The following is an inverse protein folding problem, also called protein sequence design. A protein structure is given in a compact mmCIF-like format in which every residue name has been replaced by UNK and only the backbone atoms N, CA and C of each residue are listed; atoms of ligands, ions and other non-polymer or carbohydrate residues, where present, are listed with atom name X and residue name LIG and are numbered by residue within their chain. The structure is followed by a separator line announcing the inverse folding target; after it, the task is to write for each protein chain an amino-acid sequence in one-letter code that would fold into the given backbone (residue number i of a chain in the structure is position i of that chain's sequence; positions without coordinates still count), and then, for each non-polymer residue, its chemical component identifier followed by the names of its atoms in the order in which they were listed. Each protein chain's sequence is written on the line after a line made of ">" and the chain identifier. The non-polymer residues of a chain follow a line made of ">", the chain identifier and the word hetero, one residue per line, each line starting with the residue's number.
data_IF_029571703545
#
_entry.id   IF_029571703545
#
_cell.length_a   1.000
_cell.length_b   1.000
_cell.length_c   1.000
_cell.angle_alpha   90.00
_cell.angle_beta   90.00
_cell.angle_gamma   90.00
#
_symmetry.space_group_name_H-M   'P 1'
#
loop_
_entity.id
_entity.type
_entity.pdbx_description
1 polymer ?
#
# COMPACT_ATOMS: atom_id res chain seq x y z
N UNK A 1 4.30 -23.53 8.06
CA UNK A 1 3.04 -23.15 7.81
C UNK A 1 2.97 -21.87 7.34
N UNK A 2 2.32 -22.01 5.32
CA UNK A 2 2.89 -21.16 4.40
C UNK A 2 2.00 -19.94 5.47
N UNK A 3 2.40 -18.11 5.52
CA UNK A 3 1.89 -17.27 5.96
C UNK A 3 2.89 -15.76 6.29
N UNK A 4 2.39 -14.66 6.62
CA UNK A 4 3.11 -14.27 6.78
C UNK A 4 3.89 -13.68 7.70
N UNK A 5 5.74 -14.00 7.27
CA UNK A 5 6.73 -13.79 7.54
C UNK A 5 7.11 -12.71 8.40
N UNK A 6 7.10 -11.46 7.60
CA UNK A 6 7.52 -10.01 7.51
C UNK A 6 6.77 -9.13 7.03
N UNK A 7 6.30 -7.89 7.45
CA UNK A 7 5.87 -7.19 6.96
C UNK A 7 6.44 -5.47 7.66
N UNK A 8 6.30 -4.34 6.38
CA UNK A 8 6.78 -3.03 6.24
C UNK A 8 5.45 -2.17 6.26
N UNK A 9 5.58 -0.64 6.22
CA UNK A 9 4.49 0.23 6.43
C UNK A 9 5.56 1.26 5.98
N UNK A 10 4.52 2.08 5.19
CA UNK A 10 4.74 3.30 4.93
C UNK A 10 3.97 4.24 4.93
N UNK A 11 3.57 5.81 5.67
CA UNK A 11 2.52 6.60 5.48
C UNK A 11 3.50 7.92 5.31
N UNK A 12 3.10 8.78 4.69
CA UNK A 12 3.16 9.90 4.48
C UNK A 12 3.77 11.29 5.74
N UNK A 13 4.19 11.93 5.19
CA UNK A 13 4.75 12.99 6.64
C UNK A 13 3.63 13.95 6.98
N UNK A 14 2.88 15.04 6.45
CA UNK A 14 2.39 15.62 5.64
C UNK A 14 0.88 14.48 6.60
N UNK A 15 0.10 15.89 7.27
CA UNK A 15 -0.98 15.55 7.95
C UNK A 15 -2.23 16.89 7.64
N UNK A 16 -3.28 16.60 7.31
CA UNK A 16 -4.72 17.57 7.76
C UNK A 16 -5.12 17.36 8.53
N UNK A 17 -5.59 17.81 9.61
CA UNK A 17 -6.80 18.05 10.41
C UNK A 17 -7.93 18.77 10.61
N UNK A 18 -9.02 17.63 10.64
CA UNK A 18 -10.62 17.67 10.80
C UNK A 18 -10.83 19.03 10.81
N UNK A 19 -9.88 19.67 11.58
CA UNK A 19 -10.38 20.87 11.92
C UNK A 19 -10.15 22.14 10.57
N UNK A 20 -9.21 21.67 9.77
CA UNK A 20 -8.99 23.22 8.83
C UNK A 20 -9.73 22.27 7.64
N UNK A 21 -10.07 21.07 7.08
CA UNK A 21 -10.88 20.64 6.50
C UNK A 21 -12.32 21.56 6.28
N UNK A 22 -12.62 20.98 7.93
CA UNK A 22 -14.45 21.86 8.61
C UNK A 22 -14.05 23.18 8.33
N UNK A 23 -13.10 23.82 8.83
CA UNK A 23 -13.20 25.31 8.89
C UNK A 23 -13.65 25.94 7.32
N UNK A 24 -13.02 25.30 6.12
CA UNK A 24 -12.85 25.81 4.67
C UNK A 24 -13.99 25.17 4.13
N UNK A 25 -15.10 24.21 4.69
CA UNK A 25 -15.86 24.47 4.44
C UNK A 25 -17.70 24.85 5.04
N UNK A 26 -17.02 25.65 6.61
CA UNK A 26 -17.80 26.40 7.37
C UNK A 26 -18.76 25.23 8.45
N UNK A 27 -18.07 23.89 8.24
CA UNK A 27 -18.82 22.62 9.46
C UNK A 27 -18.10 23.01 10.81
N UNK A 28 -18.58 22.24 11.46
CA UNK A 28 -18.75 21.42 13.02
C UNK A 28 -17.78 20.52 12.99
N UNK A 29 -16.23 21.21 13.53
CA UNK A 29 -15.42 20.50 13.58
C UNK A 29 -15.72 19.15 14.45
N UNK A 30 -16.07 19.23 15.97
CA UNK A 30 -16.82 18.59 16.70
C UNK A 30 -17.34 17.42 16.22
N UNK A 31 -18.48 17.80 15.62
CA UNK A 31 -19.42 16.82 15.06
C UNK A 31 -18.70 15.81 13.98
N UNK A 32 -18.07 16.51 13.37
CA UNK A 32 -17.04 15.74 12.18
C UNK A 32 -16.05 14.59 12.72
N UNK A 33 -15.33 15.15 13.61
CA UNK A 33 -14.28 14.48 14.91
C UNK A 33 -15.47 13.19 15.77
N UNK A 34 -16.63 13.49 16.34
CA UNK A 34 -16.77 12.58 17.31
C UNK A 34 -17.80 11.29 16.26
N UNK A 35 -18.40 11.61 15.21
CA UNK A 35 -19.04 10.90 14.31
C UNK A 35 -18.06 9.89 13.10
N UNK A 36 -16.87 10.57 12.82
CA UNK A 36 -15.78 9.62 12.34
C UNK A 36 -15.24 8.61 13.02
N UNK A 37 -14.51 9.73 14.15
CA UNK A 37 -13.74 9.35 14.48
C UNK A 37 -12.17 9.18 14.27
N UNK A 38 -12.08 10.72 13.44
CA UNK A 38 -10.61 10.59 13.36
C UNK A 38 -10.47 12.31 13.47
N UNK A 39 -9.21 12.42 13.16
CA UNK A 39 -8.44 13.42 13.95
C UNK A 39 -7.85 14.08 13.09
N UNK A 40 -7.16 13.69 12.33
CA UNK A 40 -6.00 13.64 10.75
C UNK A 40 -6.10 12.96 10.09
N UNK A 41 -5.71 13.15 8.87
CA UNK A 41 -5.31 12.32 7.59
C UNK A 41 -3.96 12.31 7.04
N UNK A 42 -3.40 11.74 6.44
CA UNK A 42 -2.13 11.48 5.65
C UNK A 42 -2.47 12.16 4.41
N UNK A 43 -1.59 12.85 4.23
CA UNK A 43 -1.74 13.65 2.68
C UNK A 43 -0.25 13.37 2.11
N UNK A 44 0.02 12.98 0.72
CA UNK A 44 1.02 13.00 -0.26
C UNK A 44 1.71 14.04 -0.11
N UNK A 45 3.29 14.05 -0.45
CA UNK A 45 3.85 14.89 -1.15
C UNK A 45 3.88 15.18 -2.43
N UNK A 46 4.71 15.48 -3.59
CA UNK A 46 4.45 16.27 -4.91
C UNK A 46 5.48 14.66 -5.41
N UNK A 47 6.39 13.68 -4.52
CA UNK A 47 6.96 13.05 -4.78
C UNK A 47 6.28 11.40 -4.32
N UNK A 48 5.22 11.66 -3.28
CA UNK A 48 4.77 10.32 -2.76
C UNK A 48 3.78 10.16 -3.74
N UNK A 49 3.77 8.77 -4.14
CA UNK A 49 2.51 8.12 -5.23
C UNK A 49 2.40 6.72 -4.83
N UNK A 50 1.22 6.20 -5.16
CA UNK A 50 0.97 4.51 -4.74
C UNK A 50 2.75 3.68 -5.14
N UNK A 51 3.46 3.95 -6.44
CA UNK A 51 4.19 3.70 -6.46
C UNK A 51 5.87 3.30 -5.61
N UNK A 52 6.18 4.93 -5.14
CA UNK A 52 6.75 5.41 -4.35
C UNK A 52 6.93 4.71 -2.91
N UNK A 53 5.25 4.83 -2.46
CA UNK A 53 5.14 4.17 -0.95
C UNK A 53 4.97 2.56 -0.96
N UNK A 54 5.14 2.03 -2.02
CA UNK A 54 4.96 0.87 -2.31
C UNK A 54 6.28 0.06 -1.99
N UNK A 55 7.20 1.25 -2.72
CA UNK A 55 9.05 0.53 -2.54
C UNK A 55 9.26 0.79 -1.26
N UNK A 56 9.07 1.87 -0.52
CA UNK A 56 9.38 2.36 0.72
C UNK A 56 8.81 1.16 1.95
N UNK A 57 7.68 0.87 1.86
CA UNK A 57 6.85 -0.23 2.70
C UNK A 57 7.56 -1.76 2.25
N UNK A 58 7.94 -1.98 1.10
CA UNK A 58 8.83 -3.20 0.63
C UNK A 58 9.70 -3.08 1.47
N UNK A 59 10.90 -2.37 1.10
CA UNK A 59 12.41 -2.06 1.80
C UNK A 59 12.28 -2.09 3.02
N UNK A 60 11.22 -1.71 3.99
CA UNK A 60 11.01 -2.17 4.93
C UNK A 60 10.62 -3.47 5.43
N UNK A 61 9.62 -3.86 4.87
CA UNK A 61 9.59 -4.85 4.82
C UNK A 61 10.70 -6.53 4.77
N UNK A 62 11.45 -6.18 3.94
CA UNK A 62 12.47 -7.08 3.59
C UNK A 62 13.69 -6.66 4.43
N UNK A 63 14.20 -5.69 4.96
CA UNK A 63 14.96 -4.82 5.85
C UNK A 63 14.66 -5.48 7.37
N UNK A 64 13.15 -5.37 7.56
CA UNK A 64 12.86 -6.21 8.79
C UNK A 64 13.10 -7.80 9.14
N UNK A 65 12.85 -8.24 8.15
CA UNK A 65 13.42 -9.91 8.40
C UNK A 65 14.58 -10.22 8.02
N UNK A 66 15.83 -9.35 7.43
CA UNK A 66 16.47 -9.46 6.76
C UNK A 66 17.15 -10.30 5.58
N UNK A 67 15.94 -10.24 4.35
CA UNK A 67 16.04 -11.22 3.38
C UNK A 67 16.42 -10.68 2.38
N UNK A 68 17.35 -11.21 1.86
CA UNK A 68 17.81 -10.83 0.01
C UNK A 68 16.76 -10.85 -0.90
N UNK A 69 16.51 -9.51 -1.23
CA UNK A 69 15.64 -9.64 -2.62
C UNK A 69 15.86 -10.32 -3.67
N UNK A 70 16.40 -10.65 -4.15
CA UNK A 70 16.83 -12.19 -4.77
C UNK A 70 15.97 -13.25 -4.65
N UNK A 71 15.47 -13.12 -3.59
CA UNK A 71 14.40 -14.87 -3.32
C UNK A 71 13.33 -14.51 -3.13
N UNK A 72 12.81 -13.34 -3.92
CA UNK A 72 11.75 -12.65 -4.03
C UNK A 72 11.29 -13.27 -5.19
N UNK A 73 10.22 -14.40 -5.31
CA UNK A 73 9.62 -14.68 -6.71
C UNK A 73 8.43 -14.49 -7.24
N UNK A 74 7.55 -13.51 -6.41
CA UNK A 74 6.27 -12.96 -6.67
C UNK A 74 6.44 -11.39 -6.25
N UNK A 75 5.79 -10.43 -6.75
CA UNK A 75 5.35 -9.53 -6.25
C UNK A 75 3.87 -8.99 -7.35
N UNK A 76 3.27 -8.66 -6.11
CA UNK A 76 1.56 -8.16 -6.31
C UNK A 76 1.92 -6.72 -5.58
N UNK A 77 0.71 -6.02 -6.27
CA UNK A 77 0.49 -4.49 -5.53
C UNK A 77 -1.21 -4.43 -6.12
N UNK A 78 -2.23 -4.66 -4.87
CA UNK A 78 -3.61 -4.09 -4.53
C UNK A 78 -3.63 -2.66 -4.44
N UNK A 79 -4.03 -2.32 -5.57
CA UNK A 79 -4.22 -0.49 -5.56
C UNK A 79 -5.45 -0.03 -6.19
N UNK A 80 -6.36 0.97 -5.53
CA UNK A 80 -7.49 1.91 -6.76
C UNK A 80 -6.38 2.74 -7.11
N UNK A 81 -5.35 3.06 -6.99
CA UNK A 81 -4.92 4.37 -7.31
C UNK A 81 -3.56 4.19 -8.40
N UNK A 82 -3.48 3.26 -9.06
CA UNK A 82 -1.58 2.96 -9.41
C UNK A 82 -1.53 4.11 -10.59
N UNK A 83 -0.39 4.32 -11.03
CA UNK A 83 -0.20 5.81 -11.25
C UNK A 83 -0.41 5.53 -12.96
N UNK A 84 -0.11 4.12 -13.39
CA UNK A 84 -0.04 3.83 -14.76
C UNK A 84 -1.29 2.83 -15.27
N UNK A 85 -1.85 3.02 -15.67
CA UNK A 85 -3.17 2.17 -16.52
C UNK A 85 -2.60 0.82 -17.16
N UNK A 86 -1.42 0.70 -17.53
CA UNK A 86 -0.24 -0.51 -18.28
C UNK A 86 0.54 -0.66 -17.54
N UNK A 87 1.52 -0.42 -17.16
CA UNK A 87 2.73 -0.43 -16.45
C UNK A 87 2.72 -0.91 -15.20
N UNK A 88 2.95 -2.53 -14.79
CA UNK A 88 2.60 -2.81 -13.17
C UNK A 88 2.72 -1.83 -12.33
N UNK A 89 2.81 -1.67 -11.46
CA UNK A 89 3.68 -0.90 -10.46
C UNK A 89 4.55 -1.75 -9.50
N UNK A 90 4.40 -3.22 -9.45
CA UNK A 90 5.12 -4.18 -8.84
C UNK A 90 5.90 -4.53 -9.59
N UNK A 91 6.79 -4.26 -11.22
CA UNK A 91 7.54 -3.76 -11.83
C UNK A 91 8.29 -2.88 -11.30
N UNK A 92 7.65 -1.73 -10.69
CA UNK A 92 8.44 -0.54 -10.14
C UNK A 92 9.26 -1.18 -8.77
N UNK A 93 8.64 -1.53 -8.63
CA UNK A 93 8.94 -1.99 -7.16
C UNK A 93 9.78 -3.03 -6.97
N UNK A 94 9.35 -4.24 -7.95
CA UNK A 94 10.69 -5.01 -8.48
C UNK A 94 12.16 -4.24 -8.49
N UNK A 95 12.02 -3.62 -9.74
CA UNK A 95 13.19 -2.96 -10.15
C UNK A 95 13.73 -2.19 -8.81
N UNK A 96 12.93 -0.84 -7.96
CA UNK A 96 13.44 -0.44 -7.03
C UNK A 96 13.76 -1.38 -5.65
N UNK A 97 13.69 -2.37 -5.31
CA UNK A 97 14.17 -2.87 -4.47
C UNK A 97 15.73 -4.06 -4.73
N UNK A 98 15.65 -4.01 -6.33
CA UNK A 98 17.00 -4.94 -6.60
C UNK A 98 16.18 -6.68 -6.72
N UNK A 99 15.04 -6.66 -6.44
CA UNK A 99 14.41 -8.07 -6.89
C UNK A 99 15.01 -9.16 -8.38
N UNK A 100 14.97 -10.37 -8.15
CA UNK A 100 15.44 -10.77 -9.39
C UNK A 100 14.57 -10.34 -10.70
N UNK A 101 15.05 -10.79 -11.67
CA UNK A 101 14.34 -10.63 -12.81
C UNK A 101 13.76 -12.15 -13.60
N UNK A 102 13.61 -12.88 -12.32
CA UNK A 102 12.83 -14.23 -12.62
C UNK A 102 11.53 -14.23 -11.45
N UNK A 103 10.87 -13.14 -11.54
CA UNK A 103 9.47 -12.64 -10.68
C UNK A 103 8.55 -12.70 -11.58
N UNK A 104 6.87 -13.40 -10.96
CA UNK A 104 5.76 -12.74 -11.29
C UNK A 104 5.06 -11.65 -10.43
N UNK A 105 5.06 -10.36 -11.53
CA UNK A 105 4.40 -9.40 -11.35
C UNK A 105 3.55 -8.78 -11.77
N UNK A 106 2.58 -8.53 -11.03
CA UNK A 106 0.80 -7.92 -11.67
C UNK A 106 0.34 -6.93 -10.84
N UNK A 107 -0.41 -6.18 -10.90
CA UNK A 107 -0.97 -5.03 -10.59
C UNK A 107 -2.77 -5.79 -9.99
N UNK A 108 -3.34 -5.79 -8.89
CA UNK A 108 -4.82 -6.13 -8.94
C UNK A 108 -5.61 -4.91 -8.54
N UNK A 109 -6.77 -4.89 -8.73
CA UNK A 109 -7.46 -4.03 -8.76
C UNK A 109 -8.90 -4.51 -8.24
N UNK A 110 -9.40 -4.09 -6.87
CA UNK A 110 -10.34 -4.22 -6.47
C UNK A 110 -10.87 -3.51 -5.15
N UNK A 111 -10.86 -2.18 -5.54
CA UNK A 111 -10.87 -1.17 -4.41
C UNK A 111 -9.68 -1.57 -3.10
N UNK A 112 -10.64 -1.10 -1.96
CA UNK A 112 -9.56 -1.37 -0.45
C UNK A 112 -9.22 -3.41 -0.43
N UNK A 113 -9.57 -3.82 -1.14
CA UNK A 113 -9.53 -5.49 -0.90
C UNK A 113 -8.82 -6.06 -1.98
N UNK A 114 -7.87 -5.32 -2.64
CA UNK A 114 -6.85 -5.66 -3.79
C UNK A 114 -5.62 -6.45 -2.95
N UNK A 115 -5.22 -5.68 -2.15
CA UNK A 115 -4.16 -5.91 -1.07
C UNK A 115 -4.55 -7.68 -0.72
N UNK A 116 -5.41 -7.62 -0.30
CA UNK A 116 -5.74 -9.47 0.35
C UNK A 116 -6.19 -10.33 -0.99
N UNK A 117 -6.46 -9.72 -1.83
CA UNK A 117 -6.15 -10.56 -3.17
C UNK A 117 -4.37 -10.90 -3.44
N UNK A 118 -3.42 -10.03 -3.00
CA UNK A 118 -2.20 -10.07 -3.32
C UNK A 118 -1.77 -11.24 -2.67
N UNK A 119 -2.20 -10.82 -1.05
CA UNK A 119 -1.67 -11.77 -0.09
C UNK A 119 -2.37 -13.69 -0.26
N UNK A 120 -3.00 -13.69 -0.70
CA UNK A 120 -4.10 -15.07 -1.20
C UNK A 120 -3.14 -15.07 -2.42
N UNK A 121 -3.42 -15.09 -3.15
CA UNK A 121 -2.29 -15.25 -4.39
C UNK A 121 -0.76 -15.52 -4.12
N UNK A 122 -0.33 -14.92 -2.86
CA UNK A 122 1.19 -15.05 -2.46
C UNK A 122 0.86 -16.54 -1.52
N UNK A 123 0.15 -16.54 -0.90
CA UNK A 123 0.01 -17.86 0.27
C UNK A 123 0.00 -19.01 -1.07
N UNK A 124 -0.74 -19.29 -1.66
CA UNK A 124 -0.86 -20.16 -3.01
C UNK A 124 0.22 -20.50 -3.49
N UNK A 125 1.21 -19.86 -4.08
CA UNK A 125 2.40 -19.86 -4.71
C UNK A 125 3.19 -20.71 -3.35
N UNK A 126 3.72 -19.90 -2.63
CA UNK A 126 4.33 -20.47 -1.44
C UNK A 126 4.25 -21.56 -1.34
N UNK A 127 2.71 -22.02 -0.86
CA UNK A 127 2.01 -23.43 -0.11
C UNK A 127 2.15 -24.12 -1.58
N UNK A 128 2.26 -23.73 -2.93
CA UNK A 128 2.86 -25.43 -3.75
C UNK A 128 4.02 -25.19 -4.19
N UNK A 129 4.86 -24.43 -3.50
CA UNK A 129 6.66 -24.40 -3.34
C UNK A 129 6.84 -23.59 -4.84
N UNK A 130 6.34 -22.88 -5.40
CA UNK A 130 6.32 -22.34 -6.32
C UNK A 130 7.80 -21.28 -6.74
N UNK A 131 7.41 -20.95 -5.60
CA UNK A 131 8.22 -19.43 -4.85
C UNK A 131 8.97 -19.64 -3.27
N UNK A 132 9.88 -18.87 -3.16
CA UNK A 132 10.22 -19.05 -1.51
C UNK A 132 9.22 -18.15 -0.65
N UNK A 133 9.51 -16.58 -1.59
CA UNK A 133 9.01 -15.45 -0.77
C UNK A 133 7.85 -15.10 -1.78
N UNK A 134 6.85 -14.76 -1.42
CA UNK A 134 6.09 -13.99 -2.07
C UNK A 134 5.87 -12.33 -1.28
N UNK A 135 5.93 -11.16 -1.92
CA UNK A 135 5.90 -9.60 -1.70
C UNK A 135 4.49 -9.75 -1.89
N UNK A 136 3.31 -9.31 -1.04
CA UNK A 136 1.86 -8.89 -1.27
C UNK A 136 1.79 -7.19 -0.85
N UNK A 137 1.48 -6.22 -1.22
CA UNK A 137 1.62 -4.99 -1.15
C UNK A 137 0.09 -4.43 -1.15
N UNK A 138 -0.24 -3.85 0.05
CA UNK A 138 -1.27 -2.98 -0.57
C UNK A 138 -0.91 -1.61 -0.60
N UNK A 139 -1.29 -0.35 -1.20
CA UNK A 139 -0.96 0.96 -1.73
C UNK A 139 -2.01 1.89 -2.02
N UNK A 140 -2.47 2.60 -1.31
CA UNK A 140 -3.32 3.92 -2.38
C UNK A 140 -2.80 5.05 -2.01
N UNK A 141 -3.15 6.11 -2.91
CA UNK A 141 -3.65 7.29 -2.73
C UNK A 141 -5.38 7.47 -2.43
N UNK A 142 -5.86 7.89 -1.56
CA UNK A 142 -7.42 7.94 -1.86
C UNK A 142 -7.96 9.32 -1.79
N UNK A 143 -8.58 9.20 -3.08
CA UNK A 143 -9.07 10.68 -3.48
C UNK A 143 -10.00 10.88 -3.22
N UNK A 144 -11.01 12.14 -2.81
CA UNK A 144 -12.47 12.40 -2.47
C UNK A 144 -12.33 13.90 -3.35
N UNK A 145 -13.92 14.32 -3.82
CA UNK A 145 -14.43 15.58 -4.58
C UNK A 145 -13.94 16.57 -3.22
N UNK A 146 -13.68 17.91 -3.62
CA UNK A 146 -14.06 18.57 -2.73
C UNK A 146 -15.41 18.98 -2.10
N UNK A 147 -15.63 18.82 -0.64
CA UNK A 147 -16.68 19.15 0.08
C UNK A 147 -17.10 17.33 0.35
N UNK A 148 -16.93 16.49 0.00
CA UNK A 148 -17.19 15.62 -0.14
C UNK A 148 -17.21 14.74 1.70
N UNK A 149 -18.24 13.89 1.96
CA UNK A 149 -17.42 13.76 3.30
C UNK A 149 -16.69 12.43 3.42
N UNK A 150 -16.05 12.00 2.16
CA UNK A 150 -14.47 11.33 2.30
C UNK A 150 -13.31 12.15 2.37
N UNK A 151 -13.52 13.61 2.12
CA UNK A 151 -12.24 14.35 2.49
C UNK A 151 -11.93 14.31 3.41
N UNK A 152 -12.89 13.96 4.63
CA UNK A 152 -12.16 13.56 5.89
C UNK A 152 -11.02 12.36 6.04
N UNK A 153 -11.96 11.26 5.57
CA UNK A 153 -11.29 10.12 5.32
C UNK A 153 -10.13 9.54 4.48
N UNK A 154 -10.53 10.14 3.61
CA UNK A 154 -9.13 9.87 2.26
C UNK A 154 -7.74 10.09 2.60
N UNK A 155 -7.19 9.22 2.90
CA UNK A 155 -5.25 9.40 2.84
C UNK A 155 -4.74 8.40 1.86
N UNK A 156 -3.71 8.65 3.11
CA UNK A 156 -2.37 7.54 1.97
C UNK A 156 -1.33 7.26 2.44
N UNK A 157 -1.29 5.94 2.01
CA UNK A 157 -0.16 5.18 2.59
C UNK A 157 -0.15 3.28 2.32
N UNK A 158 0.66 3.38 2.22
CA UNK A 158 0.84 1.44 1.88
C UNK A 158 1.49 0.62 3.37
N UNK A 159 1.04 -0.75 2.63
CA UNK A 159 1.49 -2.03 3.52
C UNK A 159 2.09 -3.09 2.70
N UNK A 160 3.24 -3.73 2.85
CA UNK A 160 4.14 -4.50 2.77
C UNK A 160 4.16 -5.36 2.68
N UNK A 161 3.96 -6.89 2.94
CA UNK A 161 3.93 -8.36 3.62
C UNK A 161 4.69 -9.36 2.62
N UNK A 162 5.69 -9.54 3.70
CA UNK A 162 6.61 -11.08 3.08
C UNK A 162 5.46 -12.42 3.59
N UNK A 163 5.55 -13.26 2.19
CA UNK A 163 4.80 -14.55 2.62
C UNK A 163 5.71 -15.14 2.54
N UNK A 164 5.47 -16.59 2.96
CA UNK A 164 6.70 -17.55 3.96
C UNK A 164 6.30 -18.67 4.30
N UNK A 165 7.49 -19.56 4.21
CA UNK A 165 6.91 -20.88 5.27
C UNK A 165 7.33 -21.26 6.87
#
# INVERSE_FOLDING_TARGET
>A
MTGIVSYGVYVPSYRIRVEEIAKQWGENPDIIKSGLLVEEKSVPDMDEDTATMAVEASRAAILRAGLDPGEIGAIYVGSESHPYAVKPTATIVGAAIGASNSITAADFEFACKAGTAAIQTCIGLVALKKIKYGLAIGADVSQSSPGDALEYTAGAGSAAFVIGD
#
